data_IF_117650619630
#
_entry.id   IF_117650619630
#
_cell.length_a   1.000
_cell.length_b   1.000
_cell.length_c   1.000
_cell.angle_alpha   90.00
_cell.angle_beta   90.00
_cell.angle_gamma   90.00
#
_symmetry.space_group_name_H-M   'P 1'
#
loop_
_entity.id
_entity.type
_entity.pdbx_description
1 polymer ?
#
# COMPACT_ATOMS: atom_id res chain seq x y z
N UNK A 1 8.32 -3.86 20.18
CA UNK A 1 8.80 -5.46 19.67
C UNK A 1 8.92 -5.82 18.24
N UNK A 2 7.20 -5.39 17.83
CA UNK A 2 7.24 -5.62 16.17
C UNK A 2 8.43 -4.93 15.37
N UNK A 3 8.51 -3.43 16.07
CA UNK A 3 9.48 -2.32 14.95
C UNK A 3 10.98 -2.98 15.02
N UNK A 4 11.31 -3.82 16.38
CA UNK A 4 12.90 -4.34 16.42
C UNK A 4 12.82 -5.74 15.76
N UNK A 5 11.95 -6.80 15.56
CA UNK A 5 11.47 -7.91 15.05
C UNK A 5 11.39 -7.84 13.41
N UNK A 6 11.01 -6.65 12.91
CA UNK A 6 10.43 -6.62 11.44
C UNK A 6 12.52 -5.94 11.21
N UNK A 7 12.95 -5.08 11.73
CA UNK A 7 14.03 -4.30 11.52
C UNK A 7 15.19 -5.64 11.54
N UNK A 8 15.11 -7.05 12.39
CA UNK A 8 16.14 -7.57 12.08
C UNK A 8 15.97 -8.50 10.95
N UNK A 9 14.71 -8.79 10.55
CA UNK A 9 14.34 -9.58 9.01
C UNK A 9 14.84 -8.54 8.08
N UNK A 10 15.42 -7.48 7.98
CA UNK A 10 15.99 -6.68 6.81
C UNK A 10 14.92 -5.54 6.52
N UNK A 11 13.70 -5.25 7.26
CA UNK A 11 13.34 -3.44 6.91
C UNK A 11 13.81 -2.90 7.59
N UNK A 12 13.99 -1.50 6.69
CA UNK A 12 15.06 -0.36 6.70
C UNK A 12 14.50 0.84 8.44
N UNK A 13 15.03 0.67 8.89
CA UNK A 13 14.19 1.29 10.60
C UNK A 13 13.96 2.86 9.75
N UNK A 14 13.37 3.55 10.25
CA UNK A 14 12.51 4.87 10.55
C UNK A 14 11.45 4.85 10.20
N UNK A 15 10.98 6.13 9.68
CA UNK A 15 9.41 6.58 10.18
C UNK A 15 8.33 5.62 9.46
N UNK A 16 8.38 5.15 8.05
CA UNK A 16 7.76 3.89 7.17
C UNK A 16 7.49 2.57 7.87
N UNK A 17 8.90 2.05 8.83
CA UNK A 17 8.61 0.88 9.67
C UNK A 17 8.09 1.34 10.79
N UNK A 18 8.23 2.68 11.75
CA UNK A 18 7.36 2.53 12.53
C UNK A 18 5.52 2.65 12.43
N UNK A 19 5.45 2.95 11.08
CA UNK A 19 4.00 2.75 10.44
C UNK A 19 3.54 1.86 10.53
N UNK A 20 4.31 0.92 9.90
CA UNK A 20 4.13 -0.35 9.55
C UNK A 20 4.18 -1.33 11.16
N UNK A 21 4.48 -1.21 11.72
CA UNK A 21 4.59 -1.35 13.33
C UNK A 21 2.96 -1.10 13.88
N UNK A 22 2.80 0.17 13.10
CA UNK A 22 1.36 0.18 14.59
C UNK A 22 0.50 -0.36 13.23
N UNK A 23 0.54 -0.20 12.00
CA UNK A 23 -0.37 -1.20 11.31
C UNK A 23 -0.73 -2.54 11.56
N UNK A 24 0.37 -3.28 11.98
CA UNK A 24 0.32 -4.29 12.46
C UNK A 24 -0.48 -4.87 13.69
N UNK A 25 -0.03 -3.57 14.67
CA UNK A 25 -0.68 -3.55 16.06
C UNK A 25 -1.89 -3.75 16.25
N UNK A 26 -2.74 -3.20 14.97
CA UNK A 26 -4.57 -3.26 14.98
C UNK A 26 -5.23 -5.09 14.85
N UNK A 27 -4.28 -5.99 14.10
CA UNK A 27 -4.46 -7.32 15.00
C UNK A 27 -4.05 -7.92 16.19
N UNK A 28 -4.75 -7.65 16.78
CA UNK A 28 -4.50 -7.75 18.49
C UNK A 28 -4.53 -9.37 18.75
N UNK A 29 -4.68 -10.20 17.95
CA UNK A 29 -4.85 -11.51 17.85
C UNK A 29 -4.02 -12.41 17.64
N UNK A 30 -3.23 -12.15 16.38
CA UNK A 30 -1.97 -12.72 15.47
C UNK A 30 -0.76 -12.54 16.79
N UNK A 31 0.35 -13.14 16.60
CA UNK A 31 1.29 -12.89 17.25
C UNK A 31 2.27 -12.40 16.46
N UNK A 32 3.30 -12.01 17.04
CA UNK A 32 4.62 -10.74 16.44
C UNK A 32 4.81 -11.40 15.43
N UNK A 33 5.05 -12.88 15.65
CA UNK A 33 6.44 -13.97 14.38
C UNK A 33 5.36 -13.94 13.65
N UNK A 34 3.79 -14.13 13.62
CA UNK A 34 2.82 -14.64 12.07
C UNK A 34 2.95 -12.97 11.33
N UNK A 35 2.78 -11.57 12.35
CA UNK A 35 2.97 -10.37 11.75
C UNK A 35 4.00 -10.35 10.93
N UNK A 36 4.99 -10.62 11.24
CA UNK A 36 6.60 -10.67 10.54
C UNK A 36 6.72 -11.30 9.58
N UNK A 37 6.42 -12.75 9.74
CA UNK A 37 6.24 -13.65 8.76
C UNK A 37 5.41 -13.10 7.57
N UNK A 38 4.13 -12.42 7.48
CA UNK A 38 3.18 -12.21 6.85
C UNK A 38 3.88 -10.91 5.99
N UNK A 39 4.64 -10.28 6.51
CA UNK A 39 5.17 -8.84 6.28
C UNK A 39 6.54 -9.37 5.01
N UNK A 40 6.93 -10.13 5.67
CA UNK A 40 8.01 -10.71 4.99
C UNK A 40 7.54 -11.41 3.51
N UNK A 41 6.83 -12.09 3.53
CA UNK A 41 5.99 -12.71 2.82
C UNK A 41 5.57 -11.74 1.62
N UNK A 42 4.40 -10.59 2.42
CA UNK A 42 3.91 -9.56 1.31
C UNK A 42 5.18 -9.18 0.74
N UNK A 43 6.22 -8.63 0.98
CA UNK A 43 7.61 -7.85 0.71
C UNK A 43 7.84 -9.12 -0.53
N UNK A 44 8.19 -9.95 -0.01
CA UNK A 44 8.71 -11.45 -1.52
C UNK A 44 7.79 -11.35 -2.75
N UNK A 45 6.13 -11.36 -2.36
CA UNK A 45 5.43 -10.99 -3.51
C UNK A 45 5.51 -9.92 -4.22
N UNK A 46 5.86 -9.10 -3.62
CA UNK A 46 5.98 -7.71 -4.52
C UNK A 46 7.43 -8.11 -5.35
N UNK A 47 8.27 -8.78 -4.86
CA UNK A 47 9.50 -9.15 -5.85
C UNK A 47 9.16 -10.14 -6.71
N UNK A 48 8.09 -10.80 -7.13
CA UNK A 48 7.62 -11.50 -7.87
C UNK A 48 6.81 -11.34 -9.00
N UNK A 49 6.44 -9.78 -8.70
CA UNK A 49 5.38 -9.27 -9.41
C UNK A 49 6.26 -7.82 -10.03
N UNK A 50 7.65 -8.09 -10.00
CA UNK A 50 8.34 -6.95 -10.49
C UNK A 50 8.40 -5.69 -9.59
N UNK A 51 7.62 -5.43 -8.25
CA UNK A 51 7.91 -4.19 -7.38
C UNK A 51 8.89 -4.52 -6.21
N UNK A 52 9.55 -3.88 -6.55
CA UNK A 52 10.87 -3.75 -5.86
C UNK A 52 10.46 -2.79 -4.56
N UNK A 53 10.69 -3.60 -3.21
CA UNK A 53 10.41 -3.32 -1.71
C UNK A 53 10.93 -1.87 -2.02
N UNK A 54 10.56 -1.08 -1.52
CA UNK A 54 10.81 0.12 -1.23
C UNK A 54 9.91 0.62 1.06
N UNK A 55 10.46 0.91 1.44
CA UNK A 55 10.39 1.99 2.86
C UNK A 55 8.76 2.61 2.84
N UNK A 56 8.83 3.07 1.31
CA UNK A 56 7.32 3.88 1.25
C UNK A 56 5.78 3.12 1.17
N UNK A 57 6.26 1.65 0.98
CA UNK A 57 5.28 0.70 0.78
C UNK A 57 5.33 -0.16 1.82
N UNK A 58 5.93 -0.17 3.24
CA UNK A 58 5.44 -0.19 4.15
C UNK A 58 4.16 -0.21 4.21
N UNK A 59 3.70 0.97 4.12
CA UNK A 59 2.13 0.87 4.79
C UNK A 59 1.15 -0.13 4.11
N UNK A 60 1.52 -0.01 3.06
CA UNK A 60 0.72 -1.29 2.29
C UNK A 60 0.93 -2.39 2.09
N UNK A 61 2.50 -2.81 2.36
CA UNK A 61 2.46 -3.89 2.77
C UNK A 61 2.10 -4.74 4.55
N UNK A 62 1.80 -3.50 5.74
CA UNK A 62 1.13 -3.72 6.68
C UNK A 62 -0.06 -4.12 6.45
N UNK A 63 -0.75 -3.02 5.53
CA UNK A 63 -2.08 -3.71 4.88
C UNK A 63 -2.81 -5.23 4.23
N UNK A 64 -1.79 -5.80 3.60
CA UNK A 64 -1.69 -6.66 2.81
C UNK A 64 -1.55 -7.76 4.46
N UNK A 65 -0.77 -7.63 4.84
CA UNK A 65 -0.21 -8.49 6.36
C UNK A 65 -1.05 -8.47 7.29
N UNK A 66 -2.26 -7.49 7.15
CA UNK A 66 -3.82 -8.23 8.02
C UNK A 66 -4.73 -8.87 7.18
N UNK A 67 -4.28 -9.48 6.04
CA UNK A 67 -5.25 -10.41 5.31
C UNK A 67 -4.73 -11.58 5.79
N UNK A 68 -6.02 -12.17 5.66
CA UNK A 68 -5.59 -13.79 5.74
C UNK A 68 -4.61 -14.40 4.60
N UNK A 69 -3.92 -15.20 4.63
CA UNK A 69 -2.98 -15.53 4.34
C UNK A 69 -3.53 -16.42 2.51
N UNK A 70 -4.76 -16.97 2.61
CA UNK A 70 -5.33 -17.47 2.03
C UNK A 70 -5.99 -16.24 0.64
N UNK A 71 -6.65 -15.10 1.51
CA UNK A 71 -7.30 -13.92 0.30
C UNK A 71 -6.26 -13.01 0.05
N UNK A 72 -5.10 -13.67 0.17
CA UNK A 72 -3.57 -12.44 -0.79
C UNK A 72 -3.23 -12.83 -2.35
N UNK A 73 -4.40 -13.05 -3.00
CA UNK A 73 -3.74 -12.75 -4.74
C UNK A 73 -2.79 -11.79 -5.05
N UNK A 74 -1.68 -11.80 -5.06
CA UNK A 74 -0.89 -10.57 -5.61
C UNK A 74 -0.53 -10.94 -7.24
N UNK A 75 -1.37 -11.76 -7.80
CA UNK A 75 -1.78 -11.41 -9.17
C UNK A 75 -2.58 -10.74 -9.80
N UNK A 76 -3.82 -10.16 -8.42
CA UNK A 76 -4.67 -9.26 -8.66
C UNK A 76 -4.34 -7.70 -8.59
N UNK A 77 -3.47 -7.68 -7.91
CA UNK A 77 -2.45 -6.86 -7.09
C UNK A 77 -1.34 -6.02 -8.28
N UNK A 78 -1.15 -6.85 -9.45
CA UNK A 78 0.03 -6.72 -10.29
C UNK A 78 -0.97 -6.35 -11.42
N UNK A 79 -2.40 -7.32 -11.41
CA UNK A 79 -3.18 -6.68 -12.67
C UNK A 79 -3.51 -5.20 -12.58
N UNK A 80 -4.44 -4.47 -11.20
CA UNK A 80 -4.43 -3.45 -11.02
C UNK A 80 -3.55 -2.36 -10.90
N UNK A 81 -2.22 -2.83 -10.71
CA UNK A 81 -0.96 -2.20 -10.64
C UNK A 81 -0.47 -1.78 -12.82
N UNK A 82 -1.17 -2.66 -13.49
CA UNK A 82 -0.83 -2.50 -14.88
C UNK A 82 -2.00 -1.58 -15.37
N UNK A 83 -3.05 -2.22 -14.64
CA UNK A 83 -4.05 -0.79 -15.52
C UNK A 83 -3.70 0.47 -14.97
N UNK A 84 -3.41 0.92 -14.16
CA UNK A 84 -3.21 2.34 -13.84
C UNK A 84 -1.84 2.30 -14.60
N UNK A 85 -0.70 1.58 -14.58
CA UNK A 85 0.11 2.08 -15.57
C UNK A 85 -0.10 2.60 -16.72
N UNK A 86 -1.31 2.10 -17.35
CA UNK A 86 -1.67 1.64 -18.95
C UNK A 86 -2.05 2.95 -19.24
N UNK A 87 -3.17 3.88 -18.12
CA UNK A 87 -3.81 5.16 -17.82
C UNK A 87 -2.68 6.31 -17.73
N UNK A 88 -2.95 7.22 -19.19
CA UNK A 88 -2.32 8.20 -19.53
C UNK A 88 -1.94 8.81 -18.36
N UNK A 89 -2.66 9.56 -17.52
CA UNK A 89 -2.67 10.68 -16.54
C UNK A 89 -1.52 9.43 -15.25
N UNK A 90 -1.51 8.68 -14.99
CA UNK A 90 -1.11 7.67 -13.90
C UNK A 90 0.48 7.06 -14.62
N UNK A 91 0.69 7.12 -15.27
CA UNK A 91 1.91 6.74 -15.85
C UNK A 91 3.09 7.05 -15.28
N UNK A 92 3.24 8.35 -15.04
CA UNK A 92 4.58 8.87 -14.11
C UNK A 92 4.78 8.79 -13.21
N UNK A 93 3.86 8.59 -12.29
CA UNK A 93 4.08 8.40 -10.86
C UNK A 93 4.05 6.72 -10.28
N UNK A 94 5.02 5.26 -10.48
CA UNK A 94 5.19 4.16 -10.04
C UNK A 94 4.65 3.87 -8.99
N UNK A 95 5.26 4.92 -7.38
CA UNK A 95 5.23 4.53 -6.14
C UNK A 95 4.43 4.90 -6.21
N UNK A 96 3.01 5.65 -6.42
CA UNK A 96 1.81 6.02 -6.25
C UNK A 96 1.10 4.88 -6.53
N UNK A 97 1.16 4.35 -8.03
CA UNK A 97 0.66 3.65 -8.58
C UNK A 97 0.70 2.14 -7.66
N UNK A 98 1.76 1.82 -7.14
CA UNK A 98 1.33 0.77 -6.55
C UNK A 98 0.85 0.87 -5.31
N UNK A 99 1.11 2.10 -4.62
CA UNK A 99 0.01 2.20 -3.39
C UNK A 99 -1.63 2.27 -3.62
N UNK A 100 -1.76 2.28 -4.47
CA UNK A 100 -3.22 2.86 -5.15
C UNK A 100 -3.67 1.33 -5.58
N UNK A 101 -2.96 0.66 -6.44
CA UNK A 101 -3.10 -1.06 -6.94
C UNK A 101 -3.68 -1.78 -5.69
N UNK A 102 -2.71 -1.94 -4.75
CA UNK A 102 -3.13 -2.34 -3.46
C UNK A 102 -4.23 -1.96 -2.35
N UNK A 103 -4.45 -0.34 -2.01
CA UNK A 103 -5.34 0.49 -1.61
C UNK A 103 -6.90 -0.46 -2.86
N UNK A 104 -6.71 -0.38 -3.89
CA UNK A 104 -8.34 -0.44 -5.09
C UNK A 104 -8.28 -2.21 -4.70
N UNK A 105 -7.47 -2.96 -4.75
CA UNK A 105 -7.13 -4.57 -4.42
C UNK A 105 -8.02 -4.85 -2.66
N UNK A 106 -7.65 -4.28 -2.20
CA UNK A 106 -7.78 -4.25 -0.32
C UNK A 106 -9.37 -4.01 -0.37
N UNK A 107 -9.63 -2.75 -0.74
CA UNK A 107 -11.56 -2.31 -0.83
C UNK A 107 -12.32 -3.37 -1.52
N UNK A 108 -11.61 -3.55 -2.85
CA UNK A 108 -12.64 -4.76 -3.48
C UNK A 108 -12.88 -6.00 -3.03
N UNK A 109 -11.81 -6.98 -2.20
CA UNK A 109 -11.92 -7.70 -0.58
C UNK A 109 -12.65 -7.20 0.16
N UNK A 110 -12.89 -6.23 0.37
CA UNK A 110 -13.51 -5.76 2.40
C UNK A 110 -14.63 -5.77 1.62
N UNK A 111 -14.97 -4.92 0.16
CA UNK A 111 -16.08 -4.99 -0.38
C UNK A 111 -17.43 -6.40 -0.65
N UNK A 112 -16.22 -7.08 -1.03
CA UNK A 112 -17.08 -8.52 -1.99
C UNK A 112 -16.47 -9.73 -0.75
N UNK A 113 -16.21 -9.24 0.22
CA UNK A 113 -16.14 -10.60 0.94
C UNK A 113 -16.68 -10.70 2.39
N UNK A 114 -16.26 -11.77 3.22
CA UNK A 114 -16.76 -11.76 4.74
C UNK A 114 -15.86 -11.11 5.62
N UNK A 115 -14.95 -10.43 4.67
CA UNK A 115 -13.69 -9.22 5.50
C UNK A 115 -14.42 -8.09 6.25
N UNK A 116 -14.65 -8.22 7.00
CA UNK A 116 -15.39 -7.18 7.80
C UNK A 116 -14.20 -6.97 8.71
N UNK A 117 -12.90 -7.14 8.52
CA UNK A 117 -12.25 -6.55 9.84
C UNK A 117 -11.95 -4.78 9.62
N UNK A 118 -12.48 -4.26 11.27
CA UNK A 118 -12.22 -2.94 10.96
C UNK A 118 -10.45 -2.85 11.28
N UNK A 119 -9.67 -3.07 11.13
CA UNK A 119 -8.28 -2.72 11.15
C UNK A 119 -7.89 -2.80 9.72
N UNK A 120 -8.56 -3.45 9.11
CA UNK A 120 -8.07 -2.75 7.32
C UNK A 120 -8.90 -1.98 7.29
N UNK A 121 -10.20 -1.56 7.62
CA UNK A 121 -10.84 -0.31 7.18
C UNK A 121 -10.03 0.77 7.83
N UNK A 122 -9.43 0.57 8.77
CA UNK A 122 -8.92 1.89 9.77
C UNK A 122 -7.61 2.13 9.05
N UNK A 123 -7.11 0.68 8.61
CA UNK A 123 -5.32 1.26 7.79
C UNK A 123 -5.79 2.08 6.41
N UNK A 124 -6.77 1.20 5.47
CA UNK A 124 -7.04 2.29 4.11
C UNK A 124 -7.22 3.33 4.56
N UNK A 125 -7.84 3.95 5.25
CA UNK A 125 -8.69 5.00 5.53
C UNK A 125 -7.53 6.26 6.24
N UNK A 126 -6.24 5.63 6.80
CA UNK A 126 -5.28 6.51 7.08
C UNK A 126 -3.96 6.48 5.77
N UNK A 127 -4.29 5.38 5.39
CA UNK A 127 -3.31 5.54 3.72
C UNK A 127 -4.18 6.80 2.51
N UNK A 128 -5.66 6.72 2.92
CA UNK A 128 -5.92 7.62 1.73
C UNK A 128 -5.73 8.93 2.44
N UNK A 129 -5.95 9.06 3.72
CA UNK A 129 -5.42 10.44 4.13
C UNK A 129 -4.63 11.37 4.05
N UNK A 130 -3.72 10.08 4.26
CA UNK A 130 -1.97 10.42 3.84
C UNK A 130 -2.04 11.14 2.92
N UNK A 131 -2.34 10.44 1.87
CA UNK A 131 -2.16 11.05 0.62
C UNK A 131 -2.73 11.95 -0.26
N UNK A 132 -3.79 12.40 0.34
CA UNK A 132 -4.88 13.82 -0.17
C UNK A 132 -3.91 14.97 -0.12
N UNK A 133 -2.52 15.27 0.37
CA UNK A 133 -1.87 16.53 0.09
C UNK A 133 -1.12 16.24 -1.00
N UNK A 134 -0.83 14.96 -1.57
CA UNK A 134 0.27 15.28 -2.65
C UNK A 134 -0.96 15.10 -4.04
N UNK A 135 -2.03 14.79 -4.08
CA UNK A 135 -3.35 14.74 -4.89
C UNK A 135 -3.73 16.02 -5.03
N UNK A 136 -3.49 16.69 -4.42
CA UNK A 136 -3.82 17.89 -4.27
C UNK A 136 -2.80 18.96 -4.72
N UNK A 137 -1.47 18.86 -4.98
CA UNK A 137 -0.75 19.36 -5.41
C UNK A 137 -0.34 19.17 -7.01
N UNK A 138 -0.34 17.82 -7.06
CA UNK A 138 -1.08 17.34 -8.61
C UNK A 138 -1.95 17.83 -9.86
N UNK A 139 -3.30 17.82 -9.20
CA UNK A 139 -4.01 18.42 -9.99
C UNK A 139 -4.42 19.78 -9.87
N UNK A 140 -3.23 20.88 -8.94
CA UNK A 140 -3.32 22.45 -9.31
C UNK A 140 -2.19 22.28 -10.14
N UNK A 141 -1.05 21.44 -9.79
CA UNK A 141 -0.06 21.99 -11.28
C UNK A 141 -0.98 21.27 -12.42
N UNK A 142 -1.65 20.51 -12.62
CA UNK A 142 -2.01 19.69 -13.94
C UNK A 142 -3.10 21.21 -14.76
N UNK A 143 -3.96 21.50 -13.66
CA UNK A 143 -4.60 22.55 -13.96
C UNK A 143 -4.50 23.95 -14.21
N UNK A 144 -2.91 24.31 -13.80
CA UNK A 144 -2.07 25.34 -14.33
C UNK A 144 -1.74 25.11 -15.33
N UNK A 145 -1.14 24.50 -15.15
CA UNK A 145 -0.48 23.72 -16.79
C UNK A 145 -1.46 23.76 -18.02
N UNK A 146 -2.81 23.38 -17.96
CA UNK A 146 -3.62 23.12 -18.90
C UNK A 146 -4.37 24.19 -19.13
N UNK A 147 -4.08 25.72 -18.43
CA UNK A 147 -4.77 27.29 -18.34
C UNK A 147 -3.60 27.93 -18.81
N UNK A 148 -2.28 27.32 -18.71
CA UNK A 148 -1.21 28.14 -19.89
C UNK A 148 -0.71 27.72 -20.82
N UNK A 149 -1.73 26.78 -21.52
CA UNK A 149 -1.46 26.44 -22.94
C UNK A 149 -2.72 27.00 -24.40
N UNK A 150 -3.63 27.89 -23.57
CA UNK A 150 -5.06 28.62 -23.61
C UNK A 150 -4.01 30.70 -24.14
N UNK A 151 -3.23 30.86 -23.96
CA UNK A 151 -2.61 32.26 -24.12
C UNK A 151 -1.47 32.55 -24.82
N UNK A 152 -1.79 32.25 -26.18
CA UNK A 152 -0.44 32.80 -27.09
C UNK A 152 -1.68 33.26 -28.55
#
# INVERSE_FOLDING_TARGET
MLYEELAKEGFRKGNDLQFLSHILSLDSKASVQDLVGRSIRVSDDFRKISIKPKAKYYPVIGMLALLPQNEIDISGVSSMYQQLMGEKHFKWEKDMNVTMAVSFYVNDKVDHSSLTDASIRTTLEMILQAQQAVLVSTITATTVAANSNNGS
#
